data_IF_021424653919
#
_entry.id   IF_021424653919
#
_cell.length_a   1.000
_cell.length_b   1.000
_cell.length_c   1.000
_cell.angle_alpha   90.00
_cell.angle_beta   90.00
_cell.angle_gamma   90.00
#
_symmetry.space_group_name_H-M   'P 1'
#
loop_
_entity.id
_entity.type
_entity.pdbx_description
1 polymer ?
#
# COMPACT_ATOMS: atom_id res chain seq x y z
N UNK A 1 -5.70 -2.02 14.74
CA UNK A 1 -6.11 -1.06 15.44
C UNK A 1 -5.15 0.60 14.57
N UNK A 2 -5.48 1.16 15.05
CA UNK A 2 -4.69 3.03 14.41
C UNK A 2 -3.65 3.60 15.50
N UNK A 3 -2.56 3.27 15.13
CA UNK A 3 -1.58 3.97 15.77
C UNK A 3 -0.55 4.84 15.29
N UNK A 4 0.09 5.79 15.70
CA UNK A 4 1.19 6.71 15.76
C UNK A 4 2.23 5.89 15.19
N UNK A 5 3.13 5.70 14.04
CA UNK A 5 4.41 5.38 13.65
C UNK A 5 5.06 6.24 12.82
N UNK A 6 6.39 6.14 13.65
CA UNK A 6 7.21 6.92 12.79
C UNK A 6 7.74 6.60 11.54
N UNK A 7 7.97 7.57 10.62
CA UNK A 7 7.88 7.60 9.12
C UNK A 7 9.60 6.71 8.97
N UNK A 8 10.25 7.10 9.45
CA UNK A 8 11.78 5.66 9.59
C UNK A 8 11.45 4.69 9.56
N UNK A 9 10.42 4.45 10.50
CA UNK A 9 10.40 2.93 10.64
C UNK A 9 9.80 2.27 9.35
N UNK A 10 9.02 2.73 8.72
CA UNK A 10 8.10 2.22 7.79
C UNK A 10 9.39 2.22 6.43
N UNK A 11 9.07 0.62 6.20
CA UNK A 11 10.02 0.02 5.12
C UNK A 11 8.97 -0.30 3.92
N UNK A 12 9.78 1.09 2.97
CA UNK A 12 8.71 1.03 1.37
C UNK A 12 9.47 -0.01 0.77
N UNK A 13 10.56 -0.50 0.84
CA UNK A 13 11.88 -1.21 -0.40
C UNK A 13 10.92 -2.78 -0.56
N UNK A 14 9.65 -2.99 0.18
CA UNK A 14 9.16 -4.84 0.48
C UNK A 14 8.71 -5.51 -0.73
N UNK A 15 8.96 -4.79 -1.81
CA UNK A 15 8.36 -4.81 -2.91
C UNK A 15 6.80 -5.13 -3.12
N UNK A 16 6.30 -3.82 -2.28
CA UNK A 16 4.81 -3.82 -2.08
C UNK A 16 4.23 -2.84 -2.76
N UNK A 17 4.92 -2.28 -3.61
CA UNK A 17 4.69 -0.95 -4.13
C UNK A 17 4.35 -1.19 -5.63
N UNK A 18 3.05 -1.70 -5.79
CA UNK A 18 2.52 -1.71 -7.65
C UNK A 18 2.11 -0.51 -8.29
N UNK A 19 2.43 0.47 -7.82
CA UNK A 19 2.28 1.68 -8.83
C UNK A 19 3.71 2.78 -8.37
N UNK A 20 4.16 3.63 -9.39
CA UNK A 20 5.03 4.51 -8.87
C UNK A 20 4.15 5.75 -8.29
N UNK A 21 4.79 6.21 -7.50
CA UNK A 21 4.65 7.40 -6.50
C UNK A 21 4.92 8.32 -7.47
N UNK A 22 4.07 9.48 -7.77
CA UNK A 22 4.15 10.39 -8.32
C UNK A 22 3.91 11.86 -7.57
N UNK A 23 5.10 12.74 -8.20
CA UNK A 23 5.42 14.01 -7.67
C UNK A 23 4.23 15.12 -7.82
N UNK A 24 3.66 15.21 -8.44
CA UNK A 24 2.14 15.86 -8.69
C UNK A 24 1.17 15.93 -7.82
N UNK A 25 0.44 14.41 -7.33
CA UNK A 25 0.03 13.23 -6.58
C UNK A 25 0.59 14.09 -4.92
N UNK A 26 1.83 13.80 -4.58
CA UNK A 26 2.34 13.71 -3.30
C UNK A 26 2.68 15.27 -2.83
N UNK A 27 2.59 16.31 -4.24
CA UNK A 27 2.33 17.66 -3.87
C UNK A 27 1.36 18.34 -3.73
N UNK A 28 0.32 17.67 -4.28
CA UNK A 28 -1.42 17.82 -4.13
C UNK A 28 -1.54 17.39 -2.29
N UNK A 29 -1.37 15.87 -2.44
CA UNK A 29 -1.68 15.47 -0.89
C UNK A 29 -1.10 16.14 0.05
N UNK A 30 0.38 16.72 0.20
CA UNK A 30 1.22 17.71 0.99
C UNK A 30 0.56 18.86 1.37
N UNK A 31 -0.39 19.98 -0.13
CA UNK A 31 -1.22 20.62 0.68
C UNK A 31 -2.28 20.54 1.44
N UNK A 32 -3.22 19.42 0.99
CA UNK A 32 -3.60 19.14 1.38
C UNK A 32 -3.85 18.47 3.14
N UNK A 33 -2.90 18.30 3.43
CA UNK A 33 -2.28 17.83 4.59
C UNK A 33 -1.92 18.92 5.32
N UNK A 34 -0.98 20.12 4.80
CA UNK A 34 -0.81 21.63 5.33
C UNK A 34 -2.22 21.99 5.84
N UNK A 35 -2.73 22.06 4.93
CA UNK A 35 -4.60 22.95 5.16
C UNK A 35 -5.14 21.93 5.78
N UNK A 36 -4.81 21.22 7.16
CA UNK A 36 -5.90 20.30 8.19
C UNK A 36 -6.32 19.28 7.47
N UNK A 37 -6.25 18.81 6.31
CA UNK A 37 -7.37 17.74 5.66
C UNK A 37 -6.78 16.33 6.27
N UNK A 38 -7.95 15.59 6.80
CA UNK A 38 -7.77 14.24 7.08
C UNK A 38 -7.46 13.13 6.46
N UNK A 39 -6.41 12.69 6.20
CA UNK A 39 -6.17 11.69 5.86
C UNK A 39 -6.46 10.31 6.01
N UNK A 40 -7.02 8.84 5.72
CA UNK A 40 -7.06 7.54 6.13
C UNK A 40 -5.65 7.24 6.52
N UNK A 41 -5.54 6.63 7.43
CA UNK A 41 -4.19 6.14 7.78
C UNK A 41 -3.66 4.96 7.07
N UNK A 42 -1.99 5.06 6.78
CA UNK A 42 -1.51 4.28 5.99
C UNK A 42 -1.38 2.13 6.32
N UNK A 43 -1.46 1.54 5.97
CA UNK A 43 -1.56 0.04 6.18
C UNK A 43 0.01 -0.44 5.76
N UNK A 44 -0.07 -1.07 7.26
CA UNK A 44 1.33 -1.73 7.54
C UNK A 44 1.21 -3.70 7.95
N UNK A 45 2.05 -4.01 7.00
CA UNK A 45 2.26 -5.27 8.32
C UNK A 45 3.64 -5.22 8.86
N UNK A 46 3.39 -5.57 9.80
CA UNK A 46 4.91 -5.92 10.75
C UNK A 46 5.08 -7.36 11.36
N UNK A 47 6.66 -7.55 10.96
CA UNK A 47 7.11 -9.72 11.05
C UNK A 47 7.58 -9.12 12.75
N UNK A 48 7.34 -8.29 13.43
CA UNK A 48 8.21 -8.18 15.12
C UNK A 48 9.69 -7.66 14.45
N UNK A 49 10.38 -7.13 13.23
CA UNK A 49 11.47 -6.51 12.72
C UNK A 49 11.65 -5.28 12.07
N UNK A 50 10.68 -5.23 11.33
CA UNK A 50 10.01 -4.41 9.93
C UNK A 50 8.76 -4.19 9.90
N UNK A 51 8.59 -2.67 9.52
CA UNK A 51 7.33 -2.47 9.41
C UNK A 51 6.83 -2.20 7.79
N UNK A 52 6.21 -3.46 7.10
CA UNK A 52 6.40 -3.10 5.82
C UNK A 52 5.26 -2.29 5.17
N UNK A 53 5.41 -1.34 4.57
CA UNK A 53 3.98 -0.81 3.77
C UNK A 53 3.21 -1.76 2.63
N UNK A 54 2.07 -1.70 2.50
CA UNK A 54 1.94 -2.04 1.34
C UNK A 54 0.51 -1.59 1.00
N UNK A 55 -0.44 -0.49 1.80
CA UNK A 55 -1.13 0.91 1.12
C UNK A 55 -0.63 2.21 1.59
N UNK A 56 -0.68 3.27 0.98
CA UNK A 56 -0.12 4.87 1.26
C UNK A 56 0.98 5.02 1.19
N UNK A 57 1.23 4.44 0.18
CA UNK A 57 2.93 5.12 -0.45
C UNK A 57 2.67 6.87 -0.91
N UNK A 58 1.72 7.51 -1.33
CA UNK A 58 1.92 8.63 -1.45
C UNK A 58 1.35 9.91 -0.68
N UNK A 59 0.99 9.18 0.36
CA UNK A 59 0.45 9.61 1.90
C UNK A 59 1.88 9.57 2.75
N UNK A 60 2.88 8.37 2.68
CA UNK A 60 4.07 8.52 3.29
C UNK A 60 5.08 9.16 3.00
N UNK A 61 4.82 9.53 1.43
CA UNK A 61 5.76 10.68 0.68
C UNK A 61 5.81 11.78 0.73
N UNK A 62 4.21 11.99 0.93
CA UNK A 62 3.02 13.88 1.51
C UNK A 62 4.08 14.04 2.48
N UNK A 63 4.15 13.07 4.31
CA UNK A 63 4.22 13.23 4.94
C UNK A 63 5.80 13.52 5.67
N UNK A 64 6.72 12.79 4.53
CA UNK A 64 8.33 12.98 4.87
C UNK A 64 8.51 14.33 3.92
N UNK A 65 7.47 14.79 2.78
CA UNK A 65 7.64 16.29 2.60
C UNK A 65 7.63 17.27 3.64
N UNK A 66 6.97 17.17 3.96
CA UNK A 66 6.37 18.26 5.15
C UNK A 66 6.75 18.33 6.08
N UNK A 67 8.26 17.00 6.71
CA UNK A 67 9.35 17.14 7.83
C UNK A 67 8.27 16.49 9.02
N UNK A 68 7.21 15.75 8.57
CA UNK A 68 6.34 14.86 9.71
C UNK A 68 7.37 14.08 10.01
N UNK A 69 7.10 13.61 11.63
CA UNK A 69 7.73 12.47 12.45
C UNK A 69 7.25 11.36 12.46
N UNK A 70 5.71 11.47 12.61
CA UNK A 70 4.68 10.57 12.44
C UNK A 70 4.00 10.53 11.08
N UNK A 71 3.23 9.71 11.17
CA UNK A 71 1.78 9.13 10.11
C UNK A 71 1.03 8.31 11.01
N UNK A 72 -0.69 8.33 10.71
CA UNK A 72 -1.41 7.33 11.31
C UNK A 72 -1.44 6.36 10.37
N UNK A 73 -0.92 5.16 11.44
CA UNK A 73 -0.95 3.61 10.48
C UNK A 73 -1.77 2.50 11.11
N UNK A 74 -2.66 2.08 10.47
CA UNK A 74 -2.75 0.02 10.61
C UNK A 74 -2.04 -0.30 10.44
N UNK A 75 -1.60 -1.45 11.66
CA UNK A 75 -0.78 -2.05 11.96
C UNK A 75 -0.81 -3.78 11.74
N UNK A 76 -0.58 -4.77 10.83
CA UNK A 76 -1.08 -5.76 11.62
C UNK A 76 -0.22 -6.51 11.47
N UNK A 77 -0.09 -8.17 12.04
CA UNK A 77 0.95 -8.60 12.52
C UNK A 77 0.87 -9.46 11.20
N UNK A 78 2.43 -10.16 10.48
CA UNK A 78 2.40 -10.67 9.50
C UNK A 78 3.59 -10.84 8.68
N UNK A 79 4.22 -11.22 7.43
CA UNK A 79 5.20 -11.22 6.91
C UNK A 79 5.32 -10.51 5.54
N UNK A 80 6.41 -10.13 5.28
CA UNK A 80 6.98 -9.66 3.94
C UNK A 80 5.81 -10.20 2.79
N UNK A 81 5.74 -11.55 3.03
CA UNK A 81 4.59 -12.15 1.89
C UNK A 81 3.57 -11.89 2.18
N UNK A 82 2.43 -11.31 3.07
CA UNK A 82 1.64 -10.95 3.45
C UNK A 82 1.83 -9.61 3.00
N UNK A 83 2.10 -8.50 3.22
CA UNK A 83 2.47 -7.28 2.56
C UNK A 83 2.50 -7.34 0.97
N UNK A 84 2.92 -8.49 0.66
CA UNK A 84 3.02 -7.92 -1.24
C UNK A 84 1.70 -8.60 -1.42
N UNK A 85 0.93 -9.80 -0.93
CA UNK A 85 -0.39 -10.48 -1.30
C UNK A 85 -1.34 -9.02 -1.11
N UNK A 86 -1.20 -8.53 0.13
CA UNK A 86 -2.28 -7.62 0.93
C UNK A 86 -2.10 -5.93 -0.57
N UNK A 87 -0.86 -5.98 -0.89
CA UNK A 87 -0.81 -4.93 -1.97
C UNK A 87 -1.24 -4.98 -3.40
N UNK A 88 -1.73 -6.42 -3.90
CA UNK A 88 -2.37 -6.37 -4.93
C UNK A 88 -4.00 -6.29 -4.60
N UNK A 89 -4.44 -5.62 -3.29
CA UNK A 89 -5.96 -5.79 -3.05
C UNK A 89 -5.99 -3.98 -3.12
N UNK A 90 -4.72 -3.06 -2.85
CA UNK A 90 -4.76 -2.02 -2.86
C UNK A 90 -5.37 -1.28 -4.10
N UNK A 91 -5.90 -0.40 -3.39
CA UNK A 91 -6.39 0.67 -5.04
C UNK A 91 -7.78 0.18 -5.30
N UNK A 92 -8.59 -1.07 -4.78
CA UNK A 92 -10.27 -1.23 -5.18
C UNK A 92 -10.96 -0.52 -4.66
N UNK A 93 -11.16 0.65 -3.70
CA UNK A 93 -11.16 1.77 -3.26
C UNK A 93 -11.16 3.01 -3.30
N UNK A 94 -9.88 2.96 -4.03
CA UNK A 94 -9.08 4.39 -4.43
C UNK A 94 -9.76 5.26 -5.37
N UNK A 95 -10.06 6.81 -5.31
CA UNK A 95 -10.51 7.53 -6.09
C UNK A 95 -9.49 7.60 -7.49
N UNK A 96 -8.80 6.93 -7.67
CA UNK A 96 -8.07 6.70 -8.71
C UNK A 96 -8.10 5.74 -9.38
N UNK A 97 -8.48 5.48 -10.42
CA UNK A 97 -8.17 3.65 -10.99
C UNK A 97 -6.77 3.24 -11.54
N UNK A 98 -6.87 1.80 -11.34
CA UNK A 98 -5.84 1.47 -11.63
C UNK A 98 -5.33 1.71 -13.08
N UNK A 99 -3.91 1.71 -13.38
CA UNK A 99 -3.87 1.87 -14.45
C UNK A 99 -3.42 0.67 -15.29
N UNK A 100 -4.29 0.91 -16.37
CA UNK A 100 -4.14 -0.19 -17.48
C UNK A 100 -2.98 -0.70 -17.66
N UNK A 101 -3.16 -2.34 -17.56
CA UNK A 101 -2.09 -3.32 -17.50
C UNK A 101 -1.52 -3.93 -15.97
N UNK A 102 -1.93 -3.05 -15.16
CA UNK A 102 -1.44 -2.82 -13.88
C UNK A 102 -2.49 -4.69 -13.25
N UNK A 103 -3.51 -4.35 -13.14
CA UNK A 103 -3.97 -5.96 -13.07
C UNK A 103 -3.73 -7.45 -13.46
N UNK A 104 -3.36 -7.24 -14.69
CA UNK A 104 -2.67 -8.50 -15.55
C UNK A 104 -1.17 -8.49 -14.74
N UNK A 105 -0.34 -7.57 -14.83
CA UNK A 105 0.96 -8.24 -14.16
C UNK A 105 0.50 -8.25 -12.69
N UNK A 106 0.34 -7.95 -11.51
CA UNK A 106 -0.40 -8.85 -10.04
C UNK A 106 -1.12 -10.02 -10.87
N UNK A 107 -1.81 -10.45 -11.22
CA UNK A 107 -2.84 -11.37 -12.11
C UNK A 107 -1.33 -12.61 -12.45
N UNK A 108 -0.28 -12.13 -13.13
CA UNK A 108 0.49 -13.12 -13.56
C UNK A 108 1.63 -13.39 -12.53
N UNK A 109 1.72 -12.80 -11.47
CA UNK A 109 2.38 -12.78 -10.07
C UNK A 109 2.26 -13.86 -9.49
N UNK A 110 0.75 -13.93 -9.20
CA UNK A 110 -0.06 -14.89 -8.47
C UNK A 110 -0.26 -16.03 -9.03
N UNK A 111 -0.36 -16.42 -10.21
CA UNK A 111 -0.09 -17.88 -11.04
C UNK A 111 0.37 -17.51 -11.61
N UNK A 112 1.95 -17.29 -11.08
CA UNK A 112 3.52 -17.78 -10.73
C UNK A 112 3.95 -18.35 -10.05
N UNK A 113 3.29 -18.05 -8.61
CA UNK A 113 3.77 -18.34 -7.44
C UNK A 113 3.17 -19.61 -7.12
N UNK A 114 4.40 -20.34 -6.64
CA UNK A 114 3.69 -21.90 -6.19
C UNK A 114 2.09 -22.44 -4.63
N UNK A 115 2.44 -20.91 -3.83
CA UNK A 115 1.15 -21.14 -3.13
C UNK A 115 0.17 -19.73 -3.88
N UNK A 116 0.38 -18.96 -4.03
CA UNK A 116 -0.79 -18.11 -4.65
C UNK A 116 -1.84 -18.68 -5.97
N UNK A 117 -1.21 -19.50 -6.71
CA UNK A 117 -1.75 -20.02 -7.64
C UNK A 117 -2.93 -21.54 -7.37
N UNK A 118 -3.14 -21.38 -6.01
CA UNK A 118 -3.73 -22.35 -5.21
C UNK A 118 -4.76 -21.86 -5.40
N UNK A 119 -4.89 -20.51 -5.48
CA UNK A 119 -6.04 -19.86 -5.58
C UNK A 119 -7.44 -19.59 -6.09
N UNK A 120 -8.31 -19.94 -6.12
CA UNK A 120 -9.46 -20.21 -7.01
C UNK A 120 -9.52 -18.82 -7.62
N UNK A 121 -9.50 -19.00 -9.16
CA UNK A 121 -9.85 -17.51 -9.84
C UNK A 121 -10.82 -16.52 -9.20
N UNK A 122 -11.78 -17.24 -8.80
CA UNK A 122 -12.71 -16.09 -7.95
C UNK A 122 -12.36 -15.68 -7.03
N UNK A 123 -11.30 -15.87 -6.12
CA UNK A 123 -10.66 -15.76 -5.10
C UNK A 123 -9.68 -14.14 -5.42
N UNK A 124 -9.00 -14.92 -6.56
CA UNK A 124 -7.89 -13.66 -6.96
C UNK A 124 -8.43 -12.41 -7.38
N UNK A 125 -10.09 -12.87 -8.28
CA UNK A 125 -10.61 -12.09 -9.04
C UNK A 125 -11.05 -10.98 -8.20
N UNK A 126 -11.77 -11.50 -7.03
CA UNK A 126 -12.03 -10.63 -5.93
C UNK A 126 -11.34 -9.89 -5.12
N UNK A 127 -10.08 -10.41 -5.25
CA UNK A 127 -8.92 -9.85 -4.19
C UNK A 127 -8.05 -8.60 -4.55
N UNK A 128 -7.67 -8.92 -6.19
CA UNK A 128 -7.57 -8.12 -7.14
C UNK A 128 -8.47 -6.97 -7.74
N UNK A 129 -10.03 -7.20 -7.52
CA UNK A 129 -11.18 -6.16 -8.00
C UNK A 129 -11.07 -6.23 -9.44
N UNK A 130 -11.10 -7.10 -9.85
CA UNK A 130 -11.39 -7.17 -11.01
C UNK A 130 -12.56 -8.29 -11.69
N UNK A 131 -13.06 -8.05 -12.42
CA UNK A 131 -14.70 -8.94 -12.68
C UNK A 131 -14.45 -9.91 -13.83
#
# INVERSE_FOLDING_TARGET
MKKQLFLKDIWIDGKTQQRPVEDKVVARYAALMKDGSVFPPVEIIADGKSNYLWDGYHRVAAARKLGKKYIEANIKEGTQRDAIYLSFSANKTNAFPRQPGTAKGIIEKILKDEEWSKISTREIANHVGVT
#
